data_IF_648121831185
#
_entry.id   IF_648121831185
#
_cell.length_a   1.000
_cell.length_b   1.000
_cell.length_c   1.000
_cell.angle_alpha   90.00
_cell.angle_beta   90.00
_cell.angle_gamma   90.00
#
_symmetry.space_group_name_H-M   'P 1'
#
loop_
_entity.id
_entity.type
_entity.pdbx_description
1 polymer ?
#
# COMPACT_ATOMS: atom_id res chain seq x y z
N UNK A 1 10.58 -16.56 0.83
CA UNK A 1 10.22 -15.79 1.46
C UNK A 1 9.08 -16.56 2.72
N UNK A 2 8.97 -16.94 3.77
CA UNK A 2 7.88 -17.50 4.79
C UNK A 2 7.25 -16.64 5.71
N UNK A 3 6.26 -16.21 5.42
CA UNK A 3 5.59 -15.36 6.83
C UNK A 3 5.84 -16.05 7.99
N UNK A 4 5.97 -14.70 8.99
CA UNK A 4 5.61 -15.04 10.33
C UNK A 4 3.96 -15.26 10.26
N UNK A 5 3.07 -16.35 10.43
CA UNK A 5 1.66 -16.12 10.48
C UNK A 5 1.41 -16.67 12.18
N UNK A 6 2.64 -16.85 12.87
CA UNK A 6 1.93 -17.27 14.30
C UNK A 6 0.55 -16.13 15.32
N UNK A 7 1.03 -14.90 14.74
CA UNK A 7 0.00 -13.92 14.78
C UNK A 7 -1.80 -14.28 14.51
N UNK A 8 -1.54 -14.73 13.43
CA UNK A 8 -2.88 -15.62 12.67
C UNK A 8 -3.62 -16.32 12.97
N UNK A 9 -2.69 -17.39 13.60
CA UNK A 9 -2.71 -18.60 14.56
C UNK A 9 -3.39 -18.13 15.86
N UNK A 10 -2.85 -17.21 16.55
CA UNK A 10 -3.67 -16.65 17.69
C UNK A 10 -4.79 -15.74 17.71
N UNK A 11 -5.00 -15.17 16.33
CA UNK A 11 -6.07 -14.25 16.51
C UNK A 11 -7.45 -15.61 15.99
N UNK A 12 -7.07 -16.34 15.28
CA UNK A 12 -8.21 -17.82 14.88
C UNK A 12 -8.67 -18.59 16.19
N UNK A 13 -7.99 -18.85 17.19
CA UNK A 13 -7.85 -19.19 18.53
C UNK A 13 -8.54 -18.42 19.55
N UNK A 14 -8.54 -16.97 19.34
CA UNK A 14 -8.96 -15.92 20.08
C UNK A 14 -10.29 -15.91 19.71
N UNK A 15 -10.65 -15.79 18.14
CA UNK A 15 -11.91 -15.53 17.56
C UNK A 15 -12.74 -16.65 17.63
N UNK A 16 -12.25 -17.94 18.04
CA UNK A 16 -13.31 -19.39 17.74
C UNK A 16 -13.37 -19.75 16.44
N UNK A 17 -12.66 -19.35 15.56
CA UNK A 17 -12.47 -19.81 14.24
C UNK A 17 -11.57 -20.79 13.77
N UNK A 18 -12.03 -21.90 12.62
CA UNK A 18 -11.07 -22.79 12.59
C UNK A 18 -10.05 -22.49 10.79
N UNK A 19 -10.05 -21.42 10.53
CA UNK A 19 -9.73 -20.58 9.68
C UNK A 19 -9.71 -19.10 9.27
N UNK A 20 -8.95 -18.82 8.31
CA UNK A 20 -8.86 -17.46 7.78
C UNK A 20 -9.43 -17.43 6.34
N UNK A 21 -10.13 -17.39 5.81
CA UNK A 21 -10.58 -17.26 3.86
C UNK A 21 -10.47 -15.86 3.20
N UNK A 22 -10.07 -15.53 2.19
CA UNK A 22 -9.83 -14.49 1.22
C UNK A 22 -10.24 -15.26 0.09
N UNK A 23 -11.19 -14.81 -0.77
CA UNK A 23 -11.68 -14.56 -2.16
C UNK A 23 -11.46 -13.34 -3.18
N UNK A 24 -10.19 -13.14 -3.75
CA UNK A 24 -9.71 -12.16 -3.94
C UNK A 24 -8.50 -12.43 -5.18
N UNK A 25 -8.33 -10.89 -6.44
CA UNK A 25 -7.26 -11.01 -6.70
C UNK A 25 -5.44 -10.94 -5.71
N UNK A 26 -4.46 -10.98 -6.80
CA UNK A 26 -3.53 -10.49 -6.20
C UNK A 26 -3.24 -9.23 -5.66
N UNK A 27 -3.98 -8.30 -6.68
CA UNK A 27 -4.10 -6.88 -6.29
C UNK A 27 -4.01 -6.55 -4.52
N UNK A 28 -4.90 -7.82 -3.63
CA UNK A 28 -5.15 -7.71 -2.57
C UNK A 28 -3.89 -7.71 -1.71
N UNK A 29 -2.90 -6.91 -1.24
CA UNK A 29 -1.75 -6.99 -0.75
C UNK A 29 -2.10 -8.65 1.03
N UNK A 30 -3.13 -8.90 1.28
CA UNK A 30 -3.49 -10.17 2.43
C UNK A 30 -3.60 -10.86 1.51
N UNK A 31 -4.13 -11.23 0.49
CA UNK A 31 -4.07 -12.17 -0.22
C UNK A 31 -2.89 -12.67 -1.19
N UNK A 32 -1.85 -11.40 -1.39
CA UNK A 32 -0.73 -11.94 -2.05
C UNK A 32 -0.15 -12.17 -0.99
N UNK A 33 -0.12 -11.83 0.59
CA UNK A 33 0.96 -12.08 1.46
C UNK A 33 0.96 -13.57 1.71
N UNK A 34 -0.28 -14.08 2.11
CA UNK A 34 -0.63 -15.03 2.57
C UNK A 34 -0.62 -16.20 1.30
N UNK A 35 -0.62 -16.05 0.03
CA UNK A 35 -0.33 -16.72 -0.99
C UNK A 35 0.57 -16.93 -1.82
N UNK A 36 1.55 -15.79 -1.86
CA UNK A 36 2.70 -15.82 -2.16
C UNK A 36 2.52 -15.87 -4.08
N UNK A 37 1.69 -15.65 -4.32
CA UNK A 37 1.23 -15.98 -5.92
C UNK A 37 0.38 -14.29 -6.31
N UNK A 38 1.33 -14.40 -7.90
CA UNK A 38 0.46 -13.27 -8.44
C UNK A 38 -0.41 -14.01 -9.22
N UNK A 39 -1.73 -13.76 -9.50
CA UNK A 39 -2.95 -13.73 -10.34
C UNK A 39 -3.47 -12.84 -10.72
N UNK A 40 -3.54 -12.38 -12.04
CA UNK A 40 -5.16 -11.27 -11.99
C UNK A 40 -6.11 -11.29 -11.98
N UNK A 41 -6.97 -12.77 -11.77
CA UNK A 41 -8.07 -13.47 -11.65
C UNK A 41 -7.87 -13.48 -9.87
N UNK A 42 -9.39 -13.10 -9.34
CA UNK A 42 -9.61 -13.84 -8.06
C UNK A 42 -9.81 -15.31 -8.62
N UNK A 43 -8.90 -15.71 -6.89
CA UNK A 43 -8.82 -17.04 -6.46
C UNK A 43 -9.14 -17.19 -4.99
N UNK A 44 -9.19 -18.57 -4.10
CA UNK A 44 -9.73 -18.01 -3.19
C UNK A 44 -8.35 -18.71 -2.07
N UNK A 45 -8.21 -18.09 -1.18
CA UNK A 45 -6.75 -18.34 0.08
C UNK A 45 -7.77 -19.19 1.20
N UNK A 46 -7.28 -20.10 1.76
CA UNK A 46 -7.51 -20.60 3.28
C UNK A 46 -6.61 -20.67 3.99
N UNK A 47 -6.45 -20.26 5.32
CA UNK A 47 -5.41 -20.42 5.78
C UNK A 47 -6.16 -21.05 7.24
N UNK A 48 -5.37 -22.33 7.91
CA UNK A 48 -5.86 -22.96 8.89
C UNK A 48 -4.24 -23.54 9.99
N UNK A 49 -3.69 -22.93 9.69
CA UNK A 49 -2.27 -23.65 10.03
C UNK A 49 -1.49 -23.43 9.29
N UNK A 50 -1.81 -23.90 7.69
CA UNK A 50 -1.35 -24.08 6.45
C UNK A 50 -2.18 -23.37 5.42
N UNK A 51 -1.56 -23.05 4.10
CA UNK A 51 -2.00 -22.09 3.23
C UNK A 51 -2.61 -23.19 2.35
N UNK A 52 -3.96 -23.41 1.65
CA UNK A 52 -4.55 -24.04 0.64
C UNK A 52 -4.86 -22.99 -0.18
N UNK A 53 -4.78 -23.18 -1.59
CA UNK A 53 -5.54 -22.23 -2.78
C UNK A 53 -6.25 -23.32 -3.54
N UNK A 54 -7.52 -22.41 -3.98
CA UNK A 54 -8.83 -22.81 -5.02
C UNK A 54 -9.03 -22.14 -5.71
N UNK A 55 -8.75 -22.46 -6.99
CA UNK A 55 -9.23 -22.00 -8.51
C UNK A 55 -10.44 -22.37 -8.95
N UNK A 56 -11.75 -21.36 -9.17
CA UNK A 56 -12.58 -21.88 -9.33
C UNK A 56 -12.02 -22.42 -11.15
N UNK A 57 -11.31 -21.44 -11.83
CA UNK A 57 -11.04 -22.06 -13.55
C UNK A 57 -9.42 -22.37 -12.70
N UNK A 58 -9.39 -23.48 -14.08
CA UNK A 58 -7.84 -23.87 -14.17
C UNK A 58 -6.95 -23.34 -14.77
N UNK A 59 -6.84 -22.31 -15.40
CA UNK A 59 -6.01 -21.25 -16.05
C UNK A 59 -4.60 -21.30 -15.52
N UNK A 60 -4.75 -20.60 -13.88
CA UNK A 60 -3.58 -20.22 -13.18
C UNK A 60 -3.14 -21.18 -12.48
N UNK A 61 -4.00 -23.04 -12.23
CA UNK A 61 -3.43 -23.64 -11.63
C UNK A 61 -2.07 -24.30 -11.71
N UNK A 62 -1.45 -24.55 -13.02
CA UNK A 62 -0.20 -25.08 -12.97
C UNK A 62 0.43 -24.19 -12.84
N UNK A 63 0.63 -22.85 -12.76
CA UNK A 63 1.86 -21.89 -12.45
C UNK A 63 1.53 -21.98 -10.84
N UNK A 64 0.24 -21.89 -10.35
CA UNK A 64 0.95 -21.69 -8.82
C UNK A 64 1.02 -22.78 -8.34
N UNK A 65 0.93 -24.46 -8.67
CA UNK A 65 1.49 -25.40 -7.97
C UNK A 65 2.87 -25.26 -7.64
N UNK A 66 3.58 -24.29 -8.54
CA UNK A 66 5.17 -24.21 -8.43
C UNK A 66 5.62 -22.95 -7.62
N UNK A 67 4.39 -21.77 -7.99
CA UNK A 67 5.01 -20.26 -7.55
C UNK A 67 4.61 -19.98 -5.82
N UNK A 68 3.16 -20.59 -5.65
CA UNK A 68 2.56 -20.44 -4.81
C UNK A 68 3.19 -21.18 -3.35
N UNK A 69 3.07 -19.85 -2.05
CA UNK A 69 3.52 -20.57 -1.29
C UNK A 69 2.17 -21.48 -0.35
N UNK A 70 2.18 -22.24 -0.79
CA UNK A 70 0.82 -23.35 -0.77
C UNK A 70 0.89 -25.06 -0.71
N UNK A 71 0.62 -25.44 0.46
CA UNK A 71 0.41 -26.43 1.42
C UNK A 71 0.15 -27.55 0.05
N UNK A 72 -1.70 -26.96 -0.39
CA UNK A 72 -2.28 -27.46 -1.56
C UNK A 72 -2.67 -26.60 -2.47
N UNK A 73 -2.65 -26.80 -3.90
CA UNK A 73 -3.45 -25.91 -4.78
C UNK A 73 -4.81 -27.27 -5.79
N UNK A 74 -5.51 -26.97 -5.78
CA UNK A 74 -6.72 -27.48 -6.01
C UNK A 74 -7.94 -26.58 -7.23
N UNK A 75 -8.36 -26.95 -7.95
CA UNK A 75 -9.30 -26.41 -8.62
C UNK A 75 -10.79 -26.80 -8.20
N UNK A 76 -11.84 -26.14 -8.74
CA UNK A 76 -13.30 -26.54 -8.68
C UNK A 76 -13.72 -27.90 -9.70
N UNK A 77 -12.77 -28.14 -10.91
CA UNK A 77 -12.92 -29.70 -11.38
C UNK A 77 -13.15 -30.63 -10.07
N UNK A 78 -11.85 -30.47 -9.38
CA UNK A 78 -11.70 -31.51 -8.30
C UNK A 78 -12.80 -31.93 -7.12
N UNK A 79 -13.53 -30.58 -7.21
CA UNK A 79 -15.17 -30.86 -6.35
C UNK A 79 -16.26 -31.18 -7.27
N UNK A 80 -16.25 -31.03 -8.67
CA UNK A 80 -17.25 -31.46 -9.42
C UNK A 80 -17.76 -30.28 -9.79
N UNK A 81 -17.38 -28.81 -9.95
CA UNK A 81 -17.76 -27.84 -10.37
C UNK A 81 -18.89 -28.04 -11.96
N UNK A 82 -18.17 -28.49 -12.50
CA UNK A 82 -19.18 -28.93 -14.20
C UNK A 82 -20.87 -29.37 -13.78
N UNK A 83 -20.89 -30.40 -12.88
CA UNK A 83 -21.82 -30.77 -12.72
C UNK A 83 -22.85 -30.25 -11.88
N UNK A 84 -21.99 -29.70 -10.69
CA UNK A 84 -22.97 -28.26 -10.33
C UNK A 84 -23.74 -27.32 -10.99
N UNK A 85 -22.66 -26.77 -12.20
CA UNK A 85 -22.73 -25.82 -12.73
C UNK A 85 -24.31 -26.03 -13.88
N UNK A 86 -24.17 -27.20 -14.20
CA UNK A 86 -25.04 -27.85 -14.85
C UNK A 86 -26.28 -27.83 -14.14
N UNK A 87 -26.89 -28.62 -12.95
CA UNK A 87 -27.94 -28.98 -12.17
C UNK A 87 -27.98 -27.17 -11.06
N UNK A 88 -27.21 -26.73 -10.48
CA UNK A 88 -27.40 -25.57 -9.98
C UNK A 88 -27.33 -24.16 -10.68
N UNK A 89 -26.69 -24.24 -11.38
CA UNK A 89 -26.01 -22.72 -12.20
C UNK A 89 -25.11 -22.23 -11.15
N UNK A 90 -24.23 -21.37 -12.04
CA UNK A 90 -22.53 -21.19 -11.58
C UNK A 90 -22.34 -20.63 -10.22
N UNK A 91 -23.32 -19.82 -10.00
CA UNK A 91 -23.33 -18.97 -9.18
C UNK A 91 -23.36 -20.21 -7.34
N UNK A 92 -24.47 -20.89 -8.10
CA UNK A 92 -24.53 -21.86 -6.28
C UNK A 92 -23.09 -23.14 -6.45
N UNK A 93 -22.84 -22.95 -7.67
CA UNK A 93 -22.05 -24.35 -7.95
C UNK A 93 -20.64 -24.00 -7.46
N UNK A 94 -20.46 -22.60 -7.60
CA UNK A 94 -19.16 -22.23 -6.87
C UNK A 94 -19.57 -21.98 -5.50
N UNK A 95 -20.09 -21.52 -4.78
CA UNK A 95 -20.32 -21.75 -3.26
C UNK A 95 -20.02 -23.00 -2.92
N UNK A 96 -21.16 -24.45 -3.23
CA UNK A 96 -20.90 -25.56 -2.97
C UNK A 96 -19.69 -25.82 -3.32
N UNK A 97 -19.01 -25.56 -4.46
CA UNK A 97 -17.42 -25.91 -4.29
C UNK A 97 -16.79 -25.77 -3.14
N UNK A 98 -16.92 -24.49 -3.11
CA UNK A 98 -15.82 -23.69 -2.49
C UNK A 98 -16.57 -24.13 -0.99
N UNK A 99 -17.50 -24.52 -0.33
CA UNK A 99 -17.69 -24.92 0.95
C UNK A 99 -17.35 -26.45 0.97
N UNK A 100 -17.33 -27.39 0.19
CA UNK A 100 -16.69 -28.55 0.07
C UNK A 100 -15.25 -28.66 -0.16
N UNK A 101 -14.38 -27.27 -0.68
CA UNK A 101 -13.09 -27.05 -0.35
C UNK A 101 -12.39 -26.97 1.13
N UNK A 102 -13.58 -25.94 1.79
CA UNK A 102 -13.06 -25.32 3.28
C UNK A 102 -13.14 -26.57 3.99
N UNK A 103 -14.38 -27.46 4.08
CA UNK A 103 -14.61 -28.66 4.94
C UNK A 103 -13.61 -29.83 4.55
N UNK A 104 -12.87 -29.74 3.30
CA UNK A 104 -11.90 -30.84 3.15
C UNK A 104 -10.38 -30.56 4.12
N UNK A 105 -10.89 -29.58 4.03
CA UNK A 105 -9.53 -29.01 5.16
C UNK A 105 -10.25 -29.32 6.84
N UNK A 106 -11.09 -29.65 6.61
CA UNK A 106 -11.55 -29.77 8.15
C UNK A 106 -12.17 -28.58 8.90
N UNK A 107 -12.39 -27.52 7.87
CA UNK A 107 -12.38 -26.50 9.01
C UNK A 107 -14.27 -26.31 8.02
N UNK A 108 -15.02 -26.16 9.52
CA UNK A 108 -16.47 -25.47 9.50
C UNK A 108 -16.80 -23.81 9.89
N UNK A 109 -15.72 -22.88 10.44
CA UNK A 109 -15.72 -21.71 10.82
C UNK A 109 -14.74 -20.85 9.91
N UNK A 110 -14.54 -19.62 9.99
CA UNK A 110 -13.71 -18.72 8.73
C UNK A 110 -14.06 -17.78 9.16
N UNK A 111 -13.03 -16.94 9.52
CA UNK A 111 -13.05 -15.65 9.73
C UNK A 111 -12.33 -14.58 8.11
N UNK A 112 -13.01 -14.19 7.65
CA UNK A 112 -12.77 -13.11 6.39
C UNK A 112 -12.90 -11.56 6.63
N UNK A 113 -11.53 -11.34 5.75
CA UNK A 113 -11.68 -9.18 5.61
C UNK A 113 -12.74 -8.86 5.24
N UNK A 114 -12.61 -7.52 5.96
CA UNK A 114 -13.96 -6.87 5.85
C UNK A 114 -14.39 -6.34 4.38
N UNK A 115 -13.45 -6.75 3.01
CA UNK A 115 -14.04 -6.18 1.90
C UNK A 115 -13.73 -7.66 1.24
N UNK A 116 -14.33 -9.19 2.18
CA UNK A 116 -14.85 -10.42 1.44
C UNK A 116 -16.33 -9.64 0.59
N UNK A 117 -16.46 -10.35 -0.29
CA UNK A 117 -17.45 -10.71 -1.73
C UNK A 117 -19.13 -11.10 -0.45
N UNK A 118 -19.32 -10.14 -0.38
CA UNK A 118 -20.68 -10.80 -0.04
C UNK A 118 -21.91 -11.77 0.02
N UNK A 119 -21.34 -11.93 -1.89
CA UNK A 119 -22.31 -12.93 -2.50
C UNK A 119 -22.22 -14.19 -2.01
N UNK A 120 -20.38 -14.41 -1.54
CA UNK A 120 -19.69 -15.76 -1.49
C UNK A 120 -20.20 -15.93 0.01
N UNK A 121 -19.91 -14.80 0.63
CA UNK A 121 -20.25 -15.28 2.48
C UNK A 121 -21.64 -15.99 2.64
N UNK A 122 -22.32 -15.37 1.92
CA UNK A 122 -24.04 -15.44 2.42
C UNK A 122 -24.06 -16.53 1.31
N UNK A 123 -23.48 -17.15 0.24
CA UNK A 123 -23.80 -18.60 -0.35
C UNK A 123 -22.47 -19.43 0.44
N UNK A 124 -21.75 -19.37 1.26
CA UNK A 124 -20.86 -20.31 1.96
C UNK A 124 -22.08 -20.99 3.36
N UNK A 125 -22.86 -19.63 3.96
CA UNK A 125 -23.72 -19.48 5.16
C UNK A 125 -24.60 -20.52 4.65
N UNK A 126 -25.28 -20.11 3.59
CA UNK A 126 -26.39 -21.13 3.07
C UNK A 126 -26.07 -22.66 3.04
N UNK A 127 -24.42 -22.87 2.66
CA UNK A 127 -24.04 -24.41 2.45
C UNK A 127 -23.55 -24.81 3.82
N UNK A 128 -24.24 -23.66 5.46
CA UNK A 128 -24.14 -24.45 6.55
C UNK A 128 -22.76 -23.92 7.14
N UNK A 129 -21.50 -23.27 6.58
CA UNK A 129 -20.82 -22.31 7.14
C UNK A 129 -20.60 -21.40 8.51
N UNK A 130 -19.96 -21.09 9.30
CA UNK A 130 -20.16 -20.00 9.78
C UNK A 130 -18.87 -19.24 9.26
N UNK A 131 -19.18 -18.36 8.99
CA UNK A 131 -18.44 -16.83 7.87
C UNK A 131 -18.53 -15.66 9.06
N UNK A 132 -17.87 -15.32 9.68
CA UNK A 132 -17.77 -14.10 10.62
C UNK A 132 -16.37 -12.50 9.81
N UNK A 133 -16.65 -11.60 9.74
CA UNK A 133 -15.76 -10.86 9.93
C UNK A 133 -14.78 -10.61 10.70
N UNK A 134 -13.72 -10.42 10.03
CA UNK A 134 -12.33 -9.65 10.78
C UNK A 134 -12.60 -8.16 11.02
N UNK A 135 -13.01 -7.98 11.91
CA UNK A 135 -12.70 -6.18 12.09
C UNK A 135 -11.73 -5.73 12.61
N UNK A 136 -10.20 -6.35 13.00
CA UNK A 136 -9.77 -6.54 14.01
C UNK A 136 -8.11 -6.06 12.58
N UNK A 137 -8.32 -6.54 11.31
CA UNK A 137 -7.29 -6.90 10.21
C UNK A 137 -6.16 -7.28 10.95
N UNK A 138 -6.20 -8.90 11.52
CA UNK A 138 -5.61 -9.89 11.38
C UNK A 138 -4.27 -10.08 10.69
N UNK A 139 -4.82 -10.14 9.21
CA UNK A 139 -2.87 -10.62 8.63
C UNK A 139 -2.75 -9.07 8.26
N UNK A 140 -3.75 -7.93 8.17
CA UNK A 140 -2.67 -6.39 8.32
C UNK A 140 -1.82 -6.53 9.12
N UNK A 141 -2.22 -6.49 10.64
CA UNK A 141 -1.80 -6.27 11.88
C UNK A 141 -0.08 -7.62 11.62
N UNK A 142 -0.25 -8.65 11.06
CA UNK A 142 0.80 -9.56 10.73
C UNK A 142 1.94 -9.21 9.88
N UNK A 143 1.28 -7.80 9.20
CA UNK A 143 1.94 -7.56 7.84
C UNK A 143 2.86 -6.61 8.33
N UNK A 144 1.76 -5.45 9.41
CA UNK A 144 2.44 -4.67 10.41
C UNK A 144 4.06 -4.97 11.19
N UNK A 145 4.37 -5.90 11.54
CA UNK A 145 5.28 -6.35 11.87
C UNK A 145 6.54 -7.26 10.80
N UNK A 146 7.50 -6.76 10.02
CA UNK A 146 8.43 -6.82 9.49
C UNK A 146 9.43 -8.35 9.93
N UNK A 147 9.67 -9.10 9.03
CA UNK A 147 10.84 -10.07 8.85
C UNK A 147 12.00 -8.98 8.68
N UNK A 148 13.14 -9.86 9.03
CA UNK A 148 14.46 -9.25 7.73
C UNK A 148 14.68 -9.08 6.39
N UNK A 149 14.11 -10.60 5.99
CA UNK A 149 13.72 -10.54 4.81
C UNK A 149 12.79 -9.16 3.88
N UNK A 150 11.70 -8.94 4.49
CA UNK A 150 10.67 -8.06 4.15
C UNK A 150 11.44 -6.57 4.82
N UNK A 151 12.43 -6.22 5.54
CA UNK A 151 13.35 -5.21 5.72
C UNK A 151 14.02 -4.85 4.54
N UNK A 152 14.47 -6.01 4.24
CA UNK A 152 15.80 -6.35 2.44
C UNK A 152 14.90 -5.49 1.20
N UNK A 153 13.44 -6.29 1.32
CA UNK A 153 12.41 -5.50 0.25
C UNK A 153 12.47 -4.08 0.21
N UNK A 154 11.89 -3.48 1.22
CA UNK A 154 11.71 -2.33 1.75
C UNK A 154 12.93 -1.53 1.16
N UNK A 155 13.87 -1.65 1.80
CA UNK A 155 15.77 -1.21 1.37
C UNK A 155 16.00 -1.14 -0.42
N UNK A 156 15.16 -2.57 -1.14
CA UNK A 156 15.98 -2.28 -2.34
C UNK A 156 14.55 -1.25 -3.05
N UNK A 157 13.46 -1.61 -2.76
CA UNK A 157 12.64 -0.36 -3.30
C UNK A 157 12.65 0.83 -2.93
N UNK A 158 13.48 1.42 -1.67
CA UNK A 158 13.34 2.73 -1.20
C UNK A 158 15.15 3.19 -1.75
N UNK A 159 15.55 1.95 -2.39
CA UNK A 159 16.95 2.63 -3.52
C UNK A 159 16.55 3.58 -4.57
N UNK A 160 15.62 2.63 -5.25
CA UNK A 160 15.03 2.85 -6.69
C UNK A 160 14.44 4.24 -6.78
N UNK A 161 13.48 4.60 -5.58
CA UNK A 161 12.92 5.62 -4.81
C UNK A 161 14.12 7.20 -4.83
N UNK A 162 15.39 6.54 -3.85
CA UNK A 162 16.29 7.46 -3.79
C UNK A 162 16.97 7.56 -4.97
N UNK A 163 17.17 7.16 -5.98
CA UNK A 163 17.47 7.24 -7.12
C UNK A 163 16.94 7.89 -8.26
N UNK A 164 15.39 7.98 -8.36
CA UNK A 164 14.54 9.03 -9.05
C UNK A 164 14.15 9.59 -8.21
N UNK A 165 14.40 10.16 -6.99
CA UNK A 165 14.07 11.51 -6.13
C UNK A 165 15.81 12.30 -6.42
N UNK A 166 16.76 11.45 -6.82
CA UNK A 166 17.77 12.10 -7.33
C UNK A 166 18.15 12.84 -8.68
N UNK A 167 17.65 12.20 -9.55
CA UNK A 167 17.22 12.56 -11.14
C UNK A 167 16.75 13.81 -11.30
N UNK A 168 14.94 13.58 -10.21
CA UNK A 168 14.71 14.84 -10.17
C UNK A 168 15.35 16.10 -9.31
N UNK A 169 15.74 16.07 -8.56
CA UNK A 169 16.77 17.02 -8.10
C UNK A 169 17.96 17.62 -9.33
N UNK A 170 18.04 16.76 -9.88
CA UNK A 170 19.33 17.22 -10.99
C UNK A 170 18.86 17.91 -12.01
N UNK A 171 17.56 17.61 -12.09
CA UNK A 171 16.96 18.16 -13.11
C UNK A 171 16.72 19.72 -12.61
N UNK A 172 16.07 19.73 -11.58
CA UNK A 172 15.55 21.36 -10.84
C UNK A 172 16.90 21.88 -10.55
N UNK A 173 18.47 21.76 -10.34
CA UNK A 173 19.54 21.64 -9.71
C UNK A 173 20.35 22.71 -11.26
N UNK A 174 20.53 21.83 -12.30
CA UNK A 174 20.99 22.16 -13.52
C UNK A 174 19.91 22.90 -14.26
N UNK A 175 18.85 23.47 -13.68
CA UNK A 175 17.98 24.27 -14.83
C UNK A 175 18.38 25.15 -14.80
N UNK A 176 18.44 26.34 -15.64
CA UNK A 176 18.56 27.95 -15.97
C UNK A 176 16.94 28.68 -15.55
N UNK A 177 16.76 29.44 -15.49
CA UNK A 177 15.90 30.48 -15.07
C UNK A 177 15.68 31.34 -16.73
N UNK A 178 14.57 31.30 -17.03
CA UNK A 178 13.86 31.98 -18.44
C UNK A 178 13.16 33.60 -17.87
N UNK A 179 12.61 34.98 -18.84
CA UNK A 179 12.57 35.46 -18.78
C UNK A 179 10.95 35.82 -17.65
N UNK A 180 10.51 34.78 -18.01
CA UNK A 180 9.17 33.93 -17.71
C UNK A 180 9.01 34.04 -15.83
N UNK A 181 10.06 33.54 -15.67
CA UNK A 181 10.62 32.95 -14.57
C UNK A 181 10.61 31.15 -14.12
N UNK A 182 9.82 30.71 -15.47
CA UNK A 182 10.50 29.62 -15.47
C UNK A 182 11.41 28.98 -15.48
N UNK A 183 11.66 27.64 -15.05
CA UNK A 183 12.51 26.41 -15.45
C UNK A 183 12.88 26.07 -16.77
N UNK A 184 14.20 25.74 -17.25
CA UNK A 184 14.76 25.29 -18.34
C UNK A 184 15.18 24.35 -18.51
N UNK A 185 15.26 23.56 -18.65
CA UNK A 185 16.53 22.07 -18.69
C UNK A 185 16.40 21.52 -20.01
N UNK A 186 17.79 21.39 -20.51
CA UNK A 186 18.23 21.05 -22.21
C UNK A 186 17.48 21.14 -22.84
N UNK A 187 17.10 22.72 -22.98
CA UNK A 187 16.69 23.56 -24.16
C UNK A 187 15.45 23.83 -23.98
N UNK A 188 14.13 23.29 -23.18
CA UNK A 188 12.70 23.54 -22.95
C UNK A 188 12.41 23.61 -22.03
N UNK A 189 11.70 24.13 -21.61
CA UNK A 189 11.13 24.58 -20.38
C UNK A 189 10.59 23.36 -19.30
N UNK A 190 10.95 23.39 -17.75
CA UNK A 190 10.71 21.74 -16.91
C UNK A 190 9.08 21.75 -16.37
N UNK A 191 8.60 21.38 -16.89
CA UNK A 191 7.29 21.02 -16.13
C UNK A 191 6.99 19.79 -15.47
N UNK A 192 6.17 20.14 -14.39
CA UNK A 192 5.67 18.81 -13.96
C UNK A 192 5.58 17.59 -14.51
N UNK A 193 5.17 17.16 -15.72
CA UNK A 193 4.76 16.38 -16.40
C UNK A 193 6.46 15.81 -16.59
N UNK A 194 6.85 16.28 -17.34
CA UNK A 194 8.57 16.24 -17.60
C UNK A 194 9.32 15.47 -16.29
N UNK A 195 9.31 16.69 -15.30
CA UNK A 195 9.85 15.93 -14.43
C UNK A 195 9.82 14.34 -13.27
N UNK A 196 7.67 14.16 -14.01
CA UNK A 196 7.51 12.88 -13.80
C UNK A 196 7.85 11.70 -14.60
N UNK A 197 7.97 12.17 -16.37
CA UNK A 197 8.57 11.08 -16.69
C UNK A 197 9.96 10.56 -16.43
N UNK A 198 10.71 11.72 -15.89
CA UNK A 198 11.94 10.91 -15.42
C UNK A 198 12.08 10.34 -14.45
N UNK A 199 11.52 10.55 -13.48
CA UNK A 199 11.18 10.04 -12.54
C UNK A 199 10.53 8.46 -12.65
N UNK A 200 9.86 8.44 -13.33
CA UNK A 200 8.91 7.12 -14.12
C UNK A 200 10.05 5.58 -14.82
N UNK A 201 10.64 6.86 -15.59
CA UNK A 201 11.79 6.18 -16.17
C UNK A 201 12.69 5.15 -15.43
N UNK A 202 13.07 5.94 -14.22
CA UNK A 202 14.36 6.15 -13.72
C UNK A 202 13.52 4.56 -12.67
N UNK A 203 12.60 4.67 -12.15
CA UNK A 203 12.07 3.86 -11.15
C UNK A 203 11.94 2.32 -11.99
N UNK A 204 11.28 2.72 -13.34
CA UNK A 204 11.46 1.05 -14.17
C UNK A 204 12.67 0.78 -14.30
N UNK A 205 13.69 1.54 -14.28
CA UNK A 205 14.85 1.24 -14.73
C UNK A 205 15.23 0.38 -13.66
N UNK A 206 14.77 1.01 -11.92
CA UNK A 206 15.55 -0.09 -10.94
C UNK A 206 13.92 -1.39 -10.85
N UNK A 207 13.36 -1.55 -11.67
CA UNK A 207 12.22 -2.73 -11.62
C UNK A 207 11.52 -2.40 -10.92
N UNK A 208 11.02 -0.53 -10.63
CA UNK A 208 10.04 -0.86 -9.96
C UNK A 208 8.44 0.01 -10.72
N UNK A 209 7.48 0.16 -10.07
CA UNK A 209 6.59 1.10 -10.97
C UNK A 209 5.88 2.10 -9.78
N UNK A 210 5.24 2.82 -10.55
CA UNK A 210 4.35 4.22 -10.12
C UNK A 210 3.40 4.74 -10.94
N UNK A 211 1.86 4.49 -9.99
CA UNK A 211 1.51 5.09 -11.19
C UNK A 211 0.58 6.69 -10.44
N UNK A 212 0.95 7.03 -9.97
CA UNK A 212 0.22 8.41 -8.75
C UNK A 212 1.58 9.48 -8.59
N UNK A 213 2.58 9.68 -9.23
CA UNK A 213 3.74 10.55 -8.86
C UNK A 213 2.84 12.06 -8.82
N UNK A 214 3.55 12.49 -7.90
CA UNK A 214 3.28 14.20 -7.57
C UNK A 214 4.40 15.06 -7.12
N UNK A 215 4.52 16.06 -8.68
CA UNK A 215 5.23 16.98 -8.42
C UNK A 215 4.71 18.39 -8.81
N UNK A 216 4.38 18.91 -7.70
CA UNK A 216 3.58 20.12 -7.29
C UNK A 216 4.48 21.41 -7.27
N UNK A 217 4.00 22.75 -7.97
CA UNK A 217 4.88 23.73 -7.66
C UNK A 217 4.10 24.90 -7.47
N UNK A 218 4.56 26.06 -6.54
CA UNK A 218 3.78 26.92 -5.60
C UNK A 218 2.72 26.87 -5.43
N UNK A 219 1.26 27.08 -5.69
CA UNK A 219 0.30 27.30 -5.04
C UNK A 219 -0.29 25.49 -5.15
N UNK A 220 -0.01 24.72 -5.96
CA UNK A 220 -0.47 23.62 -6.85
C UNK A 220 0.16 22.63 -5.22
N UNK A 221 1.43 23.07 -4.96
CA UNK A 221 2.08 22.17 -3.59
C UNK A 221 1.01 23.07 -2.22
N UNK A 222 0.30 23.43 -2.37
CA UNK A 222 -0.38 23.63 -1.03
C UNK A 222 -1.99 22.12 -0.88
N UNK A 223 -2.27 21.72 -1.89
CA UNK A 223 -2.92 20.27 -2.05
C UNK A 223 -2.39 19.35 -1.70
N UNK A 224 -2.05 18.29 -0.77
CA UNK A 224 -1.56 17.15 -0.35
C UNK A 224 -1.65 15.93 -1.34
N UNK A 225 -2.96 16.54 -2.30
CA UNK A 225 -3.10 15.26 -3.58
C UNK A 225 -3.02 15.83 -4.75
N UNK A 226 -2.77 17.46 -4.98
CA UNK A 226 -2.59 17.82 -6.16
C UNK A 226 -1.44 17.36 -6.99
N UNK A 227 -1.63 16.88 -8.02
CA UNK A 227 -0.22 16.00 -8.81
C UNK A 227 0.89 16.91 -9.76
N UNK A 228 0.31 18.00 -9.19
CA UNK A 228 0.71 19.12 -10.43
C UNK A 228 0.58 18.89 -11.66
N UNK A 229 0.93 20.47 -12.04
CA UNK A 229 0.60 20.76 -14.09
C UNK A 229 1.60 22.04 -14.36
N UNK A 230 1.67 21.70 -15.45
CA UNK A 230 2.62 22.51 -15.99
C UNK A 230 4.23 23.26 -15.81
N UNK A 231 4.35 24.87 -16.07
CA UNK A 231 5.92 25.10 -15.51
C UNK A 231 5.92 24.64 -13.99
N UNK A 232 7.32 24.15 -13.76
CA UNK A 232 7.91 24.78 -12.56
C UNK A 232 8.75 26.41 -12.69
N UNK A 233 8.70 27.02 -11.44
CA UNK A 233 9.53 28.27 -11.21
C UNK A 233 9.97 28.22 -9.80
N UNK A 234 11.20 29.06 -10.63
CA UNK A 234 12.13 29.73 -10.26
C UNK A 234 11.33 30.59 -8.42
N UNK A 235 11.94 29.96 -7.64
CA UNK A 235 11.46 30.78 -6.29
C UNK A 235 10.40 30.84 -5.70
N UNK A 236 9.81 29.21 -6.02
CA UNK A 236 8.69 28.49 -5.38
C UNK A 236 8.77 27.30 -4.82
N UNK A 237 8.06 26.90 -4.01
CA UNK A 237 8.59 25.12 -3.58
C UNK A 237 8.21 24.07 -4.63
N UNK A 238 9.11 23.30 -4.99
CA UNK A 238 8.28 21.95 -5.61
C UNK A 238 8.20 20.84 -5.01
N UNK A 239 7.03 20.19 -4.36
CA UNK A 239 7.26 19.20 -3.84
C UNK A 239 7.14 18.13 -4.72
N UNK A 240 7.92 16.96 -4.14
CA UNK A 240 8.23 15.80 -5.02
C UNK A 240 7.25 14.73 -4.23
N UNK A 241 6.40 13.99 -4.10
CA UNK A 241 6.07 12.69 -3.79
C UNK A 241 6.03 11.91 -4.38
N UNK A 242 6.54 10.63 -3.84
CA UNK A 242 6.72 9.11 -5.01
C UNK A 242 6.80 7.83 -4.07
N UNK A 243 5.87 7.56 -4.32
CA UNK A 243 5.81 5.66 -3.52
C UNK A 243 5.77 4.95 -4.26
N UNK A 244 7.00 4.31 -4.79
CA UNK A 244 7.06 3.14 -5.54
C UNK A 244 6.64 1.77 -5.41
N UNK A 245 6.46 0.74 -6.22
CA UNK A 245 6.72 -0.56 -5.60
C UNK A 245 7.37 -0.94 -6.51
N UNK A 246 8.14 -2.26 -5.50
CA UNK A 246 8.70 -2.82 -6.36
C UNK A 246 8.14 -4.13 -7.41
N UNK A 247 8.27 -4.60 -8.75
CA UNK A 247 7.56 -5.27 -9.45
C UNK A 247 7.69 -6.71 -9.04
N UNK A 248 8.37 -7.57 -8.42
CA UNK A 248 9.00 -8.38 -8.35
C UNK A 248 7.97 -9.09 -6.95
N UNK A 249 8.62 -7.97 -5.66
CA UNK A 249 8.61 -8.73 -4.60
C UNK A 249 7.14 -7.54 -3.93
N UNK A 250 6.75 -6.53 -4.58
CA UNK A 250 5.26 -5.77 -4.35
C UNK A 250 5.15 -4.77 -2.90
N UNK A 251 6.76 -4.65 -2.30
CA UNK A 251 7.07 -4.09 -1.46
C UNK A 251 7.15 -2.49 -1.56
N UNK A 252 6.76 -1.80 -1.21
CA UNK A 252 6.56 -0.15 -1.43
C UNK A 252 7.77 0.63 -0.67
N UNK A 253 8.05 1.18 -1.12
CA UNK A 253 9.01 2.79 -1.01
C UNK A 253 7.92 4.04 -0.95
N UNK A 254 8.88 5.11 0.43
CA UNK A 254 7.87 5.75 0.23
C UNK A 254 8.91 7.37 0.70
N UNK A 255 8.67 8.18 -0.26
CA UNK A 255 9.63 9.90 -0.36
C UNK A 255 9.01 10.94 -0.67
N UNK A 256 8.75 11.68 0.35
CA UNK A 256 8.33 12.95 0.27
C UNK A 256 9.57 14.29 0.24
N UNK A 257 10.46 14.99 -0.83
CA UNK A 257 11.02 16.14 -1.07
C UNK A 257 10.36 17.77 -1.29
N UNK A 258 11.15 18.35 -0.97
CA UNK A 258 10.74 19.77 -1.18
C UNK A 258 11.98 20.46 -1.64
N UNK A 259 12.10 21.15 -3.04
CA UNK A 259 12.95 21.78 -4.31
C UNK A 259 12.58 23.05 -3.53
N UNK A 260 13.49 24.17 -3.99
CA UNK A 260 13.48 25.07 -4.34
C UNK A 260 14.79 26.06 -4.89
N UNK A 261 14.05 26.16 -6.42
CA UNK A 261 15.28 26.29 -7.63
C UNK A 261 15.60 28.15 -7.09
N UNK A 262 16.79 28.40 -6.71
CA UNK A 262 16.96 30.20 -6.17
C UNK A 262 16.63 29.87 -4.95
N UNK A 263 16.31 30.84 -4.66
CA UNK A 263 16.02 32.43 -2.89
C UNK A 263 14.28 31.81 -3.14
N UNK A 264 14.24 31.16 -2.07
CA UNK A 264 13.44 30.71 -1.26
C UNK A 264 12.34 32.44 -0.84
N UNK A 265 10.90 32.36 -0.79
CA UNK A 265 11.02 33.63 0.34
C UNK A 265 11.15 33.34 1.94
N UNK A 266 11.08 34.19 2.51
CA UNK A 266 11.24 34.11 4.05
C UNK A 266 9.66 33.41 4.76
N UNK A 267 8.74 33.35 3.93
CA UNK A 267 7.71 32.77 4.64
C UNK A 267 7.96 31.17 3.87
N UNK A 268 8.10 30.88 2.86
CA UNK A 268 8.43 29.36 2.69
C UNK A 268 9.55 28.49 3.47
N UNK A 269 10.93 29.28 4.09
CA UNK A 269 12.05 29.16 4.64
C UNK A 269 11.41 29.18 5.86
N UNK A 270 10.96 29.18 6.60
CA UNK A 270 9.62 29.70 7.84
C UNK A 270 9.44 28.22 8.16
N UNK A 271 8.32 28.23 7.25
CA UNK A 271 6.93 26.60 7.26
C UNK A 271 7.89 25.54 6.77
N UNK A 272 9.66 25.65 6.18
CA UNK A 272 10.11 24.47 5.58
C UNK A 272 11.08 24.22 6.97
N UNK A 273 11.45 24.89 7.85
CA UNK A 273 12.27 25.12 9.35
C UNK A 273 11.27 24.43 10.12
N UNK A 274 9.84 24.88 10.19
CA UNK A 274 8.91 24.29 11.08
C UNK A 274 8.96 22.87 10.80
N UNK A 275 8.52 22.24 9.56
CA UNK A 275 8.35 21.15 9.20
C UNK A 275 8.74 20.03 9.22
N UNK A 276 10.67 20.98 9.14
CA UNK A 276 11.77 19.86 9.61
C UNK A 276 11.77 19.63 11.14
N UNK A 277 11.74 20.76 11.83
CA UNK A 277 11.59 20.54 13.26
C UNK A 277 10.14 18.83 13.71
N UNK A 278 8.99 19.61 13.04
CA UNK A 278 8.53 18.63 13.57
C UNK A 278 8.50 16.94 13.17
N UNK A 279 9.28 17.13 12.19
CA UNK A 279 9.75 15.35 11.47
C UNK A 279 10.88 15.39 12.63
N UNK A 280 11.66 16.18 12.55
CA UNK A 280 12.70 15.72 13.80
C UNK A 280 12.07 15.14 14.96
N UNK A 281 11.31 15.79 15.45
CA UNK A 281 10.22 15.49 16.74
C UNK A 281 9.79 14.07 16.32
N UNK A 282 8.68 13.56 15.67
CA UNK A 282 8.31 12.84 15.33
C UNK A 282 8.80 11.64 15.19
N UNK A 283 10.36 11.66 15.01
CA UNK A 283 11.46 10.84 14.70
C UNK A 283 11.77 10.12 16.31
N UNK A 284 12.11 11.54 16.68
CA UNK A 284 12.59 11.45 18.25
C UNK A 284 11.70 10.56 19.28
N UNK A 285 10.81 10.65 19.06
CA UNK A 285 9.15 9.90 19.35
C UNK A 285 9.02 8.63 19.23
N UNK A 286 9.86 7.99 18.19
CA UNK A 286 9.90 6.22 18.02
C UNK A 286 10.69 5.65 18.49
N UNK A 287 10.12 5.30 19.61
CA UNK A 287 11.10 4.11 20.54
C UNK A 287 10.34 3.18 20.67
N UNK A 288 10.61 1.88 20.55
CA UNK A 288 9.66 0.51 21.35
C UNK A 288 8.74 1.25 22.34
N UNK A 289 8.07 0.52 22.09
CA UNK A 289 6.94 0.23 22.78
C UNK A 289 6.07 2.05 23.19
N UNK A 290 6.41 2.90 22.11
CA UNK A 290 5.86 4.40 21.85
C UNK A 290 4.54 3.91 21.05
N UNK A 291 3.37 5.20 21.54
CA UNK A 291 2.27 4.85 21.07
C UNK A 291 2.13 5.60 19.90
N UNK A 292 2.02 5.48 18.82
CA UNK A 292 1.18 6.52 17.43
C UNK A 292 0.78 7.53 17.82
N UNK A 293 0.01 7.61 18.51
CA UNK A 293 -1.04 9.08 18.96
C UNK A 293 0.05 9.58 19.90
N UNK A 294 1.10 8.98 20.73
CA UNK A 294 2.16 10.16 20.86
C UNK A 294 3.57 10.83 20.05
N UNK A 295 3.74 10.05 18.75
CA UNK A 295 4.41 10.54 17.92
C UNK A 295 4.04 11.40 16.91
N UNK A 296 2.30 11.24 16.77
CA UNK A 296 1.38 12.37 16.28
C UNK A 296 1.06 13.70 17.39
N UNK A 297 1.30 13.49 18.41
CA UNK A 297 1.06 14.73 19.72
C UNK A 297 2.78 15.30 19.43
N UNK A 298 3.76 14.96 19.03
CA UNK A 298 4.78 15.27 19.23
C UNK A 298 4.64 16.52 17.84
N UNK A 299 4.60 15.96 16.69
CA UNK A 299 3.96 16.88 15.44
C UNK A 299 3.36 17.88 16.02
N UNK A 300 2.20 17.55 16.75
CA UNK A 300 1.00 18.72 16.42
C UNK A 300 1.25 19.91 17.68
N UNK A 301 2.41 19.48 18.69
CA UNK A 301 2.58 20.70 19.69
C UNK A 301 3.30 21.53 19.02
N UNK A 302 4.70 20.93 18.12
CA UNK A 302 5.32 21.91 17.30
C UNK A 302 4.40 23.17 16.41
N UNK A 303 3.58 22.67 15.28
CA UNK A 303 2.48 23.29 14.50
C UNK A 303 1.87 23.88 15.78
N UNK A 304 1.33 23.92 16.66
CA UNK A 304 0.05 24.72 17.34
C UNK A 304 1.32 25.37 18.20
N UNK A 305 2.42 25.59 18.70
CA UNK A 305 3.22 26.40 19.62
C UNK A 305 3.18 27.38 18.33
N UNK A 306 3.70 27.18 16.85
CA UNK A 306 3.83 28.09 15.99
C UNK A 306 2.78 28.82 15.92
N UNK A 307 1.20 28.24 16.66
CA UNK A 307 0.18 29.18 16.43
C UNK A 307 -0.36 28.40 14.66
N UNK A 308 -0.38 27.31 14.12
CA UNK A 308 -1.02 27.16 13.47
C UNK A 308 -1.80 25.93 13.63
N UNK A 309 -3.07 25.28 13.05
CA UNK A 309 -4.05 24.66 13.79
C UNK A 309 -3.34 23.26 13.10
N UNK A 310 -4.28 22.30 13.86
CA UNK A 310 -4.36 20.39 13.84
C UNK A 310 -5.14 20.39 13.78
N UNK A 311 -5.95 18.90 13.15
CA UNK A 311 -7.04 18.61 13.20
C UNK A 311 -7.15 17.97 14.93
N UNK A 312 -5.88 18.22 15.85
CA UNK A 312 -6.10 17.98 17.23
C UNK A 312 -7.26 18.97 17.47
N UNK A 313 -6.08 20.35 17.71
CA UNK A 313 -6.75 21.58 17.83
C UNK A 313 -8.31 22.00 17.52
N UNK A 314 -8.09 21.74 16.26
CA UNK A 314 -9.37 22.37 15.75
C UNK A 314 -9.70 21.12 14.67
N UNK A 315 -10.76 20.40 14.90
CA UNK A 315 -11.14 18.61 13.78
C UNK A 315 -11.85 19.40 12.21
N UNK A 316 -11.95 20.51 12.52
CA UNK A 316 -12.88 21.67 11.31
C UNK A 316 -11.71 22.10 10.10
N UNK A 317 -10.33 22.40 11.00
CA UNK A 317 -9.47 22.81 10.17
C UNK A 317 -9.20 22.52 8.46
N UNK A 318 -8.98 23.65 7.68
CA UNK A 318 -9.10 23.35 6.82
C UNK A 318 -7.06 23.55 6.02
N UNK A 319 -6.76 23.81 6.91
CA UNK A 319 -5.33 24.69 6.90
C UNK A 319 -4.00 24.48 7.89
N UNK A 320 -2.90 24.45 7.99
CA UNK A 320 -2.36 24.00 9.22
C UNK A 320 -1.77 22.59 8.57
N UNK A 321 -1.61 21.82 9.97
CA UNK A 321 -1.35 20.33 10.21
C UNK A 321 -2.70 19.72 9.88
N UNK A 322 -3.27 19.12 8.51
CA UNK A 322 -4.48 18.47 8.11
C UNK A 322 -4.36 16.85 8.67
N UNK A 323 -3.01 16.37 8.53
CA UNK A 323 -2.99 14.97 8.04
C UNK A 323 -2.44 14.20 9.06
N UNK A 324 -2.62 13.01 9.13
CA UNK A 324 -1.56 11.85 9.83
C UNK A 324 -0.24 12.05 10.48
N UNK A 325 0.41 11.99 11.35
CA UNK A 325 2.29 12.00 11.17
C UNK A 325 3.06 11.08 10.04
N UNK A 326 2.34 9.67 9.90
CA UNK A 326 2.96 8.82 8.74
C UNK A 326 2.20 7.33 9.40
N UNK A 327 2.35 6.65 8.50
CA UNK A 327 1.92 5.27 8.24
C UNK A 327 3.34 3.87 7.81
N UNK A 328 2.31 2.97 7.89
CA UNK A 328 3.18 2.01 7.84
C UNK A 328 3.78 2.03 6.38
N UNK A 329 4.80 1.12 6.15
CA UNK A 329 5.56 1.46 4.20
C UNK A 329 5.91 -0.48 4.39
N UNK A 330 5.87 -0.86 3.42
CA UNK A 330 5.53 -1.95 2.57
C UNK A 330 4.84 -3.49 2.20
#
# INVERSE_FOLDING_TARGET
MDPDLSGLDSYLDEAGVDGYLIDADSEDADQYYLSGFDAPDPFVTLYNGEVHILFTRSLEYGRAKKEARAATVERGSDFGYEEKAEEFGPGEARHRVLAEFVRSHGVESVATPPRFPLATADGLREQGLVVQADDSGAVTAVRATKTGEEIDHIREAQRANEAAMARAEELIDGATVNDEGQLVAEGAVLTSERVKEEIEVTLLRHGCALDETIVACGADAADPHDRGTGPLRAGEPIIIDIFPRDKSTRYHADMTRTFCHGEASETIAEWFELTDEAREAAIDAVEPGADAADVHGAVCDIYEEAGLATLRSDPTTETGFIHSTGHGVG
#
